data_IF_035043094628
#
_entry.id   IF_035043094628
#
_cell.length_a   1.000
_cell.length_b   1.000
_cell.length_c   1.000
_cell.angle_alpha   90.00
_cell.angle_beta   90.00
_cell.angle_gamma   90.00
#
_symmetry.space_group_name_H-M   'P 1'
#
loop_
_entity.id
_entity.type
_entity.pdbx_description
1 polymer ?
#
# COMPACT_ATOMS: atom_id res chain seq x y z
N UNK A 1 3.86 -28.84 -46.30
CA UNK A 1 3.87 -28.46 -45.19
C UNK A 1 3.34 -27.88 -44.48
N UNK A 2 2.28 -29.11 -43.12
CA UNK A 2 1.37 -28.09 -42.35
C UNK A 2 2.25 -27.24 -41.15
N UNK A 3 2.19 -26.48 -41.14
CA UNK A 3 2.20 -25.49 -40.08
C UNK A 3 1.30 -25.37 -38.64
N UNK A 4 1.97 -26.53 -37.84
CA UNK A 4 0.53 -26.36 -36.47
C UNK A 4 0.72 -25.23 -35.92
N UNK A 5 -0.76 -24.42 -35.86
CA UNK A 5 -1.09 -23.59 -35.33
C UNK A 5 -1.02 -24.01 -33.42
N UNK A 6 -0.54 -23.78 -32.90
CA UNK A 6 0.16 -23.77 -31.06
C UNK A 6 -0.94 -22.37 -30.72
N UNK A 7 -2.23 -22.91 -30.38
CA UNK A 7 -2.58 -21.96 -29.46
C UNK A 7 -2.93 -22.48 -27.89
N UNK A 8 -2.12 -21.27 -27.54
CA UNK A 8 -1.78 -21.19 -26.27
C UNK A 8 -2.18 -20.50 -25.47
N UNK A 9 -2.89 -21.63 -24.91
CA UNK A 9 -4.05 -21.51 -23.69
C UNK A 9 -2.84 -20.97 -22.38
N UNK A 10 -3.07 -19.26 -22.19
CA UNK A 10 -2.22 -19.25 -20.75
C UNK A 10 -3.16 -19.07 -19.90
N UNK A 11 -3.52 -20.21 -18.71
CA UNK A 11 -4.84 -20.30 -17.87
C UNK A 11 -4.65 -19.17 -16.83
N UNK A 12 -5.61 -19.26 -16.92
CA UNK A 12 -6.33 -18.55 -15.58
C UNK A 12 -5.88 -19.43 -14.48
N UNK A 13 -4.60 -19.46 -13.58
CA UNK A 13 -4.34 -20.27 -12.83
C UNK A 13 -3.37 -19.64 -11.34
N UNK A 14 -3.83 -18.34 -11.24
CA UNK A 14 -3.02 -17.57 -10.22
C UNK A 14 -3.98 -16.86 -9.59
N UNK A 15 -5.38 -17.11 -9.36
CA UNK A 15 -5.98 -16.66 -8.46
C UNK A 15 -7.02 -16.95 -7.60
N UNK A 16 -5.79 -18.65 -7.22
CA UNK A 16 -6.84 -19.41 -6.35
C UNK A 16 -6.36 -19.60 -5.06
N UNK A 17 -5.23 -18.53 -4.97
CA UNK A 17 -3.87 -19.34 -4.00
C UNK A 17 -4.08 -18.46 -2.59
N UNK A 18 -5.09 -17.70 -2.41
CA UNK A 18 -5.45 -16.41 -1.27
C UNK A 18 -6.40 -16.38 -0.76
N UNK A 19 -7.40 -17.63 -1.07
CA UNK A 19 -8.21 -17.74 0.43
C UNK A 19 -7.86 -18.20 1.22
N UNK A 20 -6.72 -17.92 1.89
CA UNK A 20 -6.84 -18.31 3.38
C UNK A 20 -7.78 -17.40 4.06
N UNK A 21 -8.71 -18.06 5.31
CA UNK A 21 -9.58 -17.12 6.16
C UNK A 21 -8.31 -15.95 6.94
N UNK A 22 -8.01 -15.25 6.74
CA UNK A 22 -7.47 -14.11 7.68
C UNK A 22 -8.41 -13.08 8.07
N UNK A 23 -8.18 -12.77 9.05
CA UNK A 23 -9.15 -12.10 9.67
C UNK A 23 -9.72 -10.96 8.84
N UNK A 24 -10.82 -10.68 8.31
CA UNK A 24 -11.44 -9.46 7.53
C UNK A 24 -10.46 -8.53 8.42
N UNK A 25 -9.61 -8.17 7.56
CA UNK A 25 -9.01 -6.29 8.06
C UNK A 25 -9.95 -5.49 7.89
N UNK A 26 -10.01 -4.88 8.85
CA UNK A 26 -11.03 -3.32 9.00
C UNK A 26 -10.85 -2.30 7.59
N UNK A 27 -10.04 -2.46 6.53
CA UNK A 27 -9.42 -1.90 5.79
C UNK A 27 -10.07 -2.49 4.34
N UNK A 28 -10.61 -3.36 4.02
CA UNK A 28 -11.23 -4.34 3.20
C UNK A 28 -12.42 -3.43 2.33
N UNK A 29 -12.22 -3.08 1.16
CA UNK A 29 -13.74 -2.03 0.47
C UNK A 29 -13.44 -2.06 -0.82
N UNK A 30 -14.13 -1.36 -0.92
CA UNK A 30 -14.15 -0.49 -2.57
C UNK A 30 -13.96 0.83 -2.60
N UNK A 31 -12.96 1.17 -3.56
CA UNK A 31 -13.08 2.68 -3.83
C UNK A 31 -12.61 3.19 -5.74
N UNK A 32 -13.05 4.47 -5.41
CA UNK A 32 -13.04 4.95 -7.08
C UNK A 32 -12.70 6.47 -6.88
N UNK A 33 -11.63 6.64 -8.34
CA UNK A 33 -11.43 7.90 -8.28
C UNK A 33 -10.87 8.02 -9.58
N UNK A 34 -10.74 9.69 -9.62
CA UNK A 34 -9.95 10.36 -10.49
C UNK A 34 -8.97 11.30 -10.36
N UNK A 35 -8.16 10.99 -11.69
CA UNK A 35 -6.82 12.15 -11.38
C UNK A 35 -7.06 12.86 -12.91
N UNK A 36 -5.90 13.80 -12.77
CA UNK A 36 -5.67 14.42 -13.85
C UNK A 36 -3.83 15.18 -13.66
N UNK A 37 -3.37 15.06 -14.93
CA UNK A 37 -1.63 15.16 -14.41
C UNK A 37 -1.45 16.08 -15.99
N UNK A 38 -0.08 16.03 -16.06
CA UNK A 38 0.77 16.20 -17.30
C UNK A 38 1.21 14.44 -18.13
N UNK A 39 1.30 14.59 -18.93
CA UNK A 39 2.04 13.46 -19.89
C UNK A 39 3.01 13.62 -20.66
N UNK A 40 3.80 12.80 -20.82
CA UNK A 40 5.04 12.89 -21.74
C UNK A 40 5.02 12.14 -22.37
N UNK A 41 4.90 12.17 -23.87
CA UNK A 41 6.01 11.48 -24.59
C UNK A 41 7.12 11.25 -25.33
N UNK A 42 8.01 10.84 -25.39
CA UNK A 42 9.30 11.06 -26.72
C UNK A 42 9.16 10.50 -28.05
N UNK A 43 9.29 11.56 -28.87
CA UNK A 43 9.36 11.82 -30.20
C UNK A 43 10.42 10.93 -30.62
N UNK A 44 10.61 10.12 -31.43
CA UNK A 44 12.03 9.49 -32.29
C UNK A 44 12.31 10.46 -33.76
N UNK A 45 12.91 11.82 -33.71
CA UNK A 45 13.23 12.57 -34.43
C UNK A 45 14.10 11.53 -35.53
N UNK A 46 14.87 10.79 -35.33
CA UNK A 46 15.92 9.73 -36.19
C UNK A 46 14.61 9.27 -37.38
N UNK A 47 13.73 8.05 -36.87
CA UNK A 47 12.87 7.48 -37.01
C UNK A 47 11.89 8.12 -37.77
N UNK A 48 11.60 9.45 -37.57
CA UNK A 48 10.82 10.30 -38.40
C UNK A 48 11.80 10.84 -39.89
N UNK A 49 13.05 11.48 -39.63
CA UNK A 49 13.85 11.51 -40.59
C UNK A 49 14.03 10.41 -41.62
N UNK A 50 14.48 9.09 -41.11
CA UNK A 50 14.70 8.14 -41.62
C UNK A 50 13.52 7.78 -42.86
N UNK A 51 12.46 7.91 -42.53
CA UNK A 51 10.95 7.77 -42.57
C UNK A 51 10.63 8.60 -44.06
N UNK A 52 11.13 9.68 -43.98
CA UNK A 52 11.17 10.75 -44.40
C UNK A 52 11.94 10.30 -45.66
N UNK A 53 13.70 9.95 -45.34
CA UNK A 53 14.58 10.15 -46.49
C UNK A 53 14.45 9.27 -47.30
N UNK A 54 13.78 7.86 -47.07
CA UNK A 54 13.39 6.71 -47.79
C UNK A 54 12.42 6.61 -48.70
N UNK A 55 11.57 7.82 -48.58
CA UNK A 55 10.58 8.38 -49.38
C UNK A 55 10.94 9.21 -50.45
N UNK A 56 12.30 9.95 -50.34
CA UNK A 56 13.09 10.55 -51.14
C UNK A 56 13.09 12.18 -50.79
N UNK A 57 12.31 12.89 -49.19
CA UNK A 57 12.75 13.66 -48.63
C UNK A 57 14.10 13.63 -47.51
N UNK A 58 14.33 14.97 -47.46
CA UNK A 58 15.15 15.01 -47.05
C UNK A 58 14.59 16.15 -45.80
N UNK A 59 15.10 15.31 -44.44
CA UNK A 59 14.37 16.83 -43.11
C UNK A 59 15.05 18.31 -43.06
N UNK A 60 14.89 19.09 -42.94
CA UNK A 60 15.01 20.38 -43.01
C UNK A 60 14.95 20.60 -41.18
N UNK A 61 13.96 20.71 -40.94
CA UNK A 61 13.76 20.84 -38.97
C UNK A 61 12.76 19.93 -38.66
N UNK A 62 12.48 19.59 -37.68
CA UNK A 62 11.82 18.85 -36.72
C UNK A 62 11.10 19.95 -35.57
N UNK A 63 10.09 19.74 -35.70
CA UNK A 63 9.29 20.53 -34.18
C UNK A 63 8.28 19.68 -33.20
N UNK A 64 8.66 19.36 -32.02
CA UNK A 64 7.76 18.10 -31.48
C UNK A 64 7.18 18.58 -30.32
N UNK A 65 5.83 18.27 -30.08
CA UNK A 65 4.98 18.42 -29.00
C UNK A 65 4.39 17.49 -28.12
N UNK A 66 5.59 16.94 -27.23
CA UNK A 66 5.64 16.07 -26.54
C UNK A 66 4.97 16.08 -25.18
N UNK A 67 3.94 17.03 -25.11
CA UNK A 67 3.77 17.44 -23.71
C UNK A 67 2.07 17.28 -23.79
N UNK A 68 0.95 17.09 -23.11
CA UNK A 68 -0.45 16.66 -23.36
C UNK A 68 -0.90 16.49 -21.69
N UNK A 69 -2.28 16.96 -21.37
CA UNK A 69 -2.90 16.82 -20.07
C UNK A 69 -3.38 14.86 -20.46
N UNK A 70 -3.29 14.71 -19.26
CA UNK A 70 -3.41 13.27 -19.12
C UNK A 70 -4.58 13.10 -18.30
N UNK A 71 -5.18 12.52 -18.05
CA UNK A 71 -6.68 12.27 -16.96
C UNK A 71 -6.75 10.27 -16.83
N UNK A 72 -7.28 10.43 -15.88
CA UNK A 72 -7.66 8.64 -15.17
C UNK A 72 -9.16 8.83 -14.38
N UNK A 73 -9.82 7.87 -14.94
CA UNK A 73 -10.88 7.32 -13.48
C UNK A 73 -10.68 5.79 -13.65
N UNK A 74 -10.81 5.60 -12.10
CA UNK A 74 -10.39 4.37 -11.48
C UNK A 74 -11.20 4.17 -10.62
N UNK A 75 -11.64 2.66 -10.45
CA UNK A 75 -12.12 1.97 -9.40
C UNK A 75 -11.26 0.68 -8.71
N UNK A 76 -11.33 0.54 -7.73
CA UNK A 76 -10.49 -0.80 -7.53
C UNK A 76 -11.25 -1.38 -6.34
N UNK A 77 -11.11 -2.49 -5.41
CA UNK A 77 -10.79 -3.05 -4.44
C UNK A 77 -9.64 -3.53 -3.33
N UNK A 78 -9.80 -2.94 -2.58
CA UNK A 78 -8.34 -3.35 -1.20
C UNK A 78 -8.80 -4.18 -1.05
N UNK A 79 -8.15 -5.35 -0.62
CA UNK A 79 -8.23 -6.59 0.09
C UNK A 79 -7.75 -6.40 1.22
N UNK A 80 -6.55 -5.87 1.42
CA UNK A 80 -6.51 -5.50 2.98
C UNK A 80 -5.23 -4.28 3.23
N UNK A 81 -4.55 -3.73 4.12
CA UNK A 81 -4.02 -2.55 4.15
C UNK A 81 -2.91 -2.71 3.07
N UNK A 82 -2.27 -3.68 2.76
CA UNK A 82 -1.19 -3.61 1.78
C UNK A 82 -1.68 -4.15 0.35
N UNK A 83 -2.42 -4.60 0.17
CA UNK A 83 -3.09 -5.01 -1.25
C UNK A 83 -4.19 -4.60 -1.93
N UNK A 84 -4.64 -3.93 -3.15
CA UNK A 84 -5.89 -3.75 -3.73
C UNK A 84 -5.15 -3.95 -5.34
N UNK A 85 -6.49 -4.37 -5.91
CA UNK A 85 -6.81 -4.22 -7.27
C UNK A 85 -7.43 -3.48 -7.78
N UNK A 86 -6.78 -2.45 -9.20
CA UNK A 86 -7.40 -1.34 -9.66
C UNK A 86 -7.62 -1.38 -11.11
N UNK A 87 -9.00 -1.13 -11.32
CA UNK A 87 -8.99 -0.97 -13.05
C UNK A 87 -9.58 0.41 -13.14
N UNK A 88 -9.13 0.98 -14.75
CA UNK A 88 -9.80 2.55 -15.02
C UNK A 88 -9.70 2.42 -16.52
N UNK A 89 -10.17 3.52 -16.62
CA UNK A 89 -10.02 4.33 -17.87
C UNK A 89 -9.25 5.22 -17.98
N UNK A 90 -8.10 5.62 -18.76
CA UNK A 90 -7.21 6.78 -19.32
C UNK A 90 -6.87 7.18 -20.30
N UNK A 91 -6.82 8.85 -20.46
CA UNK A 91 -6.65 9.25 -21.61
C UNK A 91 -5.71 10.16 -21.53
N UNK A 92 -4.31 9.57 -22.73
CA UNK A 92 -3.02 10.13 -21.99
C UNK A 92 -2.57 11.68 -22.89
N UNK A 93 -3.76 12.11 -23.19
CA UNK A 93 -4.01 13.19 -24.52
C UNK A 93 -3.45 13.11 -25.81
N UNK A 94 -2.81 13.91 -26.53
CA UNK A 94 -2.03 13.96 -27.86
C UNK A 94 -1.13 14.43 -28.00
N UNK A 95 0.07 14.23 -28.65
CA UNK A 95 1.64 14.63 -28.99
C UNK A 95 1.41 14.53 -30.60
N UNK A 96 2.61 15.45 -30.81
CA UNK A 96 2.83 15.37 -32.27
C UNK A 96 3.92 16.01 -32.88
N UNK A 97 4.19 16.01 -34.00
CA UNK A 97 5.37 16.97 -34.31
C UNK A 97 4.94 16.90 -35.99
N UNK A 98 6.23 18.65 -36.51
CA UNK A 98 5.67 19.03 -37.24
C UNK A 98 7.51 18.84 -38.11
N UNK A 99 7.30 18.17 -39.43
CA UNK A 99 8.74 17.98 -39.81
C UNK A 99 8.44 18.88 -41.14
N UNK A 100 9.38 19.55 -40.84
CA UNK A 100 9.83 20.40 -42.66
C UNK A 100 10.79 19.61 -43.25
N UNK A 101 10.45 19.76 -45.09
CA UNK A 101 11.22 18.56 -45.95
C UNK A 101 12.22 19.84 -47.33
N UNK A 102 12.96 18.59 -47.98
CA UNK A 102 13.40 19.38 -48.87
C UNK A 102 12.98 18.26 -49.87
N UNK A 103 12.50 18.06 -50.93
CA UNK A 103 11.79 19.27 -51.59
C UNK A 103 10.68 20.29 -51.08
N UNK A 104 9.93 21.06 -50.94
CA UNK A 104 9.66 22.21 -50.17
C UNK A 104 7.91 21.36 -49.51
N UNK A 105 7.80 20.80 -48.32
CA UNK A 105 6.57 20.32 -47.93
C UNK A 105 6.50 20.17 -46.28
N UNK A 106 5.89 20.05 -45.95
CA UNK A 106 5.71 19.52 -44.27
C UNK A 106 5.31 18.02 -44.29
N UNK A 107 5.53 16.94 -43.25
CA UNK A 107 4.79 16.40 -42.67
C UNK A 107 4.26 16.62 -41.02
N UNK A 108 3.01 16.80 -41.27
CA UNK A 108 2.57 16.99 -39.55
C UNK A 108 1.82 15.39 -38.55
N UNK A 109 2.16 15.02 -37.43
CA UNK A 109 2.13 13.75 -37.36
C UNK A 109 1.57 14.13 -35.54
N UNK A 110 0.10 13.06 -35.38
CA UNK A 110 -0.41 13.28 -33.98
C UNK A 110 -0.49 12.17 -33.73
N UNK A 111 -0.23 11.93 -32.77
CA UNK A 111 -0.87 10.12 -31.75
C UNK A 111 -1.70 10.99 -30.57
N UNK A 112 -3.36 10.42 -30.53
CA UNK A 112 -3.72 10.32 -29.57
C UNK A 112 -3.97 8.79 -29.01
N UNK A 113 -3.90 8.67 -27.69
CA UNK A 113 -3.52 8.26 -26.68
C UNK A 113 -4.79 7.24 -25.60
N UNK A 114 -5.73 6.35 -25.17
CA UNK A 114 -6.73 6.45 -24.86
C UNK A 114 -6.83 4.65 -24.24
N UNK A 115 -7.21 4.34 -23.68
CA UNK A 115 -7.88 2.91 -22.98
C UNK A 115 -7.98 2.58 -21.92
N UNK A 116 -8.23 1.19 -21.25
CA UNK A 116 -8.02 0.76 -19.88
C UNK A 116 -7.36 -0.01 -19.31
N UNK A 117 -7.02 -0.09 -18.27
CA UNK A 117 -5.90 -0.81 -17.59
C UNK A 117 -6.70 -1.42 -16.03
N UNK A 118 -5.36 -2.72 -16.04
CA UNK A 118 -5.70 -3.42 -14.63
C UNK A 118 -4.38 -3.46 -14.15
N UNK A 119 -4.44 -2.85 -12.95
CA UNK A 119 -3.33 -3.18 -11.92
C UNK A 119 -3.57 -3.87 -10.45
N UNK A 120 -2.27 -4.34 -10.21
CA UNK A 120 -1.80 -4.71 -8.92
C UNK A 120 -1.51 -3.53 -8.44
N UNK A 121 -1.85 -3.19 -7.18
CA UNK A 121 -1.16 -1.80 -6.55
C UNK A 121 -0.83 -2.87 -4.92
N UNK A 122 0.17 -2.24 -4.75
CA UNK A 122 0.90 -2.54 -3.08
C UNK A 122 0.93 -1.66 -2.71
N UNK A 123 0.66 -1.77 -1.22
CA UNK A 123 0.41 0.12 -0.27
C UNK A 123 1.38 -0.29 0.44
N UNK A 124 2.13 0.22 0.99
CA UNK A 124 2.70 0.58 2.17
C UNK A 124 2.62 1.87 2.93
N UNK A 125 1.84 1.40 4.15
CA UNK A 125 1.53 2.68 5.25
C UNK A 125 2.93 3.11 5.60
N UNK A 126 2.86 3.91 6.35
CA UNK A 126 4.26 5.22 6.55
C UNK A 126 3.32 5.65 7.89
N UNK A 127 2.33 6.09 8.23
CA UNK A 127 2.04 6.62 8.85
C UNK A 127 0.17 6.16 9.06
N UNK A 128 -0.65 6.44 9.88
CA UNK A 128 -2.04 6.30 9.85
C UNK A 128 -2.60 6.91 8.60
N UNK A 129 -2.22 8.37 8.36
CA UNK A 129 -2.54 9.41 7.04
C UNK A 129 -1.87 9.15 5.55
N UNK A 130 -0.69 8.60 5.66
CA UNK A 130 0.42 8.67 4.69
C UNK A 130 0.91 7.52 4.51
N UNK A 131 0.61 7.10 2.81
CA UNK A 131 0.91 5.65 2.62
C UNK A 131 2.18 6.36 1.59
N UNK A 132 3.15 5.31 0.95
CA UNK A 132 3.34 4.74 -0.79
C UNK A 132 2.65 4.29 -1.27
N UNK A 133 2.99 4.04 -2.45
CA UNK A 133 2.30 2.92 -2.96
C UNK A 133 3.32 2.27 -4.52
N UNK A 134 3.18 0.85 -4.85
CA UNK A 134 3.69 0.83 -6.05
C UNK A 134 2.51 -0.01 -7.23
N UNK A 135 2.35 -0.02 -8.19
CA UNK A 135 1.44 -0.43 -8.88
C UNK A 135 2.18 -1.34 -10.66
N UNK A 136 1.89 -2.11 -11.01
CA UNK A 136 2.44 -3.01 -11.42
C UNK A 136 0.79 -3.48 -12.56
N UNK A 137 1.08 -3.56 -13.78
CA UNK A 137 -0.30 -3.98 -14.75
C UNK A 137 -0.25 -3.83 -16.15
N UNK A 138 -1.29 -4.04 -16.53
CA UNK A 138 -1.56 -4.01 -18.33
C UNK A 138 -2.11 -3.20 -18.15
N UNK A 139 -1.85 -2.46 -19.53
CA UNK A 139 -2.81 -1.25 -20.61
C UNK A 139 -3.49 -2.20 -21.55
N UNK A 140 -4.76 -1.84 -22.00
CA UNK A 140 -5.56 -2.13 -23.61
C UNK A 140 -5.41 -0.50 -24.07
N UNK A 141 -4.90 -0.19 -24.79
CA UNK A 141 -4.22 1.22 -25.34
C UNK A 141 -4.43 0.89 -26.89
N UNK A 142 -5.77 2.50 -27.04
CA UNK A 142 -6.21 2.67 -28.19
C UNK A 142 -5.20 3.96 -28.57
N UNK A 143 -4.09 3.28 -29.91
CA UNK A 143 -3.31 4.35 -30.50
C UNK A 143 -3.96 4.98 -31.70
N UNK A 144 -4.61 5.92 -32.13
CA UNK A 144 -5.23 7.05 -33.12
C UNK A 144 -4.00 7.57 -33.66
N UNK A 145 -3.41 7.84 -34.60
CA UNK A 145 -2.34 8.39 -35.50
C UNK A 145 -3.21 9.41 -36.63
N UNK A 146 -2.37 10.29 -36.76
CA UNK A 146 -3.19 11.55 -38.14
C UNK A 146 -2.03 12.25 -38.44
N UNK A 147 -1.89 11.83 -39.47
CA UNK A 147 -0.93 12.67 -40.56
C UNK A 147 -1.32 13.45 -41.49
N UNK A 148 -0.82 14.93 -41.47
CA UNK A 148 -1.20 15.63 -42.93
C UNK A 148 -0.08 16.16 -43.94
N UNK A 149 -0.09 15.76 -44.91
CA UNK A 149 1.05 16.37 -45.55
C UNK A 149 0.67 17.69 -46.12
N UNK A 150 1.31 18.57 -46.46
CA UNK A 150 1.71 19.57 -47.74
C UNK A 150 2.97 19.71 -48.45
N UNK A 151 2.77 20.40 -49.47
CA UNK A 151 3.62 20.73 -50.86
C UNK A 151 4.09 19.33 -51.33
N UNK A 152 4.57 19.06 -51.69
CA UNK A 152 5.25 17.70 -52.12
C UNK A 152 5.30 16.49 -51.25
N UNK A 153 4.77 16.40 -49.77
CA UNK A 153 5.03 15.39 -49.04
C UNK A 153 2.95 15.33 -49.38
N UNK A 154 3.09 13.41 -49.79
CA UNK A 154 2.22 13.09 -49.33
C UNK A 154 1.54 11.77 -48.62
N UNK A 155 0.67 11.52 -48.37
CA UNK A 155 0.20 10.92 -47.05
C UNK A 155 -0.47 9.52 -47.24
N UNK A 156 0.05 8.34 -47.88
CA UNK A 156 -0.94 7.33 -48.01
C UNK A 156 -1.82 7.08 -46.79
N UNK A 157 -2.12 6.73 -45.81
CA UNK A 157 -2.77 6.44 -44.59
C UNK A 157 -2.93 7.34 -43.73
N UNK A 158 -3.61 8.13 -43.80
CA UNK A 158 -3.85 9.86 -43.07
C UNK A 158 -4.04 9.21 -41.40
N UNK A 159 -4.74 7.92 -41.43
CA UNK A 159 -5.80 8.22 -40.20
C UNK A 159 -5.44 6.29 -39.47
N UNK A 160 -3.92 6.30 -39.18
CA UNK A 160 -4.43 4.55 -38.94
C UNK A 160 -4.51 4.64 -37.93
N UNK A 161 -4.94 3.48 -37.11
CA UNK A 161 -5.33 3.24 -35.94
C UNK A 161 -4.92 1.65 -35.16
N UNK A 162 -4.39 1.54 -33.94
CA UNK A 162 -4.19 0.28 -33.40
C UNK A 162 -4.35 0.34 -32.35
N UNK A 163 -4.92 -0.98 -31.89
CA UNK A 163 -5.46 -1.47 -30.59
C UNK A 163 -3.79 -2.84 -29.90
N UNK A 164 -3.25 -2.45 -28.78
CA UNK A 164 -2.50 -3.02 -28.45
C UNK A 164 -2.87 -2.57 -26.77
N UNK A 165 -2.42 -4.74 -26.24
CA UNK A 165 -2.10 -4.77 -25.05
C UNK A 165 -0.52 -4.32 -24.27
N UNK A 166 -0.62 -3.61 -23.38
CA UNK A 166 1.32 -3.87 -23.31
C UNK A 166 1.03 -3.59 -21.87
N UNK A 167 2.15 -3.70 -20.87
CA UNK A 167 2.43 -3.33 -19.38
C UNK A 167 2.43 -2.19 -19.13
N UNK A 168 2.49 -1.67 -17.46
CA UNK A 168 2.41 -0.18 -17.07
C UNK A 168 3.00 -0.99 -15.85
N UNK A 169 3.91 0.46 -15.43
CA UNK A 169 3.80 0.34 -13.84
C UNK A 169 4.32 1.81 -12.73
N UNK A 170 3.82 1.88 -12.11
CA UNK A 170 4.19 3.47 -11.58
C UNK A 170 3.99 3.39 -9.69
N UNK A 171 4.66 4.24 -9.20
CA UNK A 171 4.60 4.59 -8.04
C UNK A 171 4.23 5.84 -7.54
N UNK A 172 3.31 5.70 -6.31
CA UNK A 172 3.09 7.43 -5.64
C UNK A 172 2.96 7.22 -4.37
N UNK A 173 2.43 8.12 -4.03
CA UNK A 173 1.94 8.61 -2.52
C UNK A 173 0.63 8.94 -1.88
N UNK A 174 -0.24 8.83 -0.79
CA UNK A 174 -1.62 9.15 -0.67
C UNK A 174 -1.72 9.57 0.40
N UNK A 175 -2.87 10.37 0.91
CA UNK A 175 -2.61 10.97 1.66
C UNK A 175 -4.44 10.80 2.20
N UNK A 176 -4.94 10.44 3.17
CA UNK A 176 -6.31 10.62 3.89
C UNK A 176 -6.32 12.04 4.34
N UNK A 177 -7.41 12.30 3.95
CA UNK A 177 -7.90 13.67 4.27
C UNK A 177 -8.72 13.50 5.36
N UNK A 178 -9.85 12.56 5.08
CA UNK A 178 -10.77 11.96 6.13
C UNK A 178 -10.72 10.03 5.71
N UNK A 179 -11.82 9.89 6.57
CA UNK A 179 -11.76 8.25 6.29
C UNK A 179 -12.06 7.62 5.28
N UNK A 180 -12.92 8.46 4.38
CA UNK A 180 -13.47 8.58 2.96
C UNK A 180 -13.04 8.86 2.04
N UNK A 181 -11.94 9.83 2.23
CA UNK A 181 -11.26 10.58 1.44
C UNK A 181 -10.10 10.81 1.39
N UNK A 182 -8.93 10.48 0.61
CA UNK A 182 -7.77 10.62 0.02
C UNK A 182 -7.15 11.43 -1.12
N UNK A 183 -6.16 12.02 -0.88
CA UNK A 183 -5.55 12.42 -2.00
C UNK A 183 -4.29 11.71 -2.40
N UNK A 184 -4.21 11.61 -3.64
CA UNK A 184 -3.26 10.72 -4.27
C UNK A 184 -2.03 11.84 -5.04
N UNK A 185 -1.05 11.33 -5.03
CA UNK A 185 -0.02 11.51 -6.30
C UNK A 185 0.78 10.62 -6.57
N UNK A 186 1.06 10.52 -8.31
CA UNK A 186 1.83 9.65 -8.69
C UNK A 186 2.02 9.85 -9.45
N UNK A 187 3.53 8.57 -10.32
CA UNK A 187 4.13 8.86 -11.74
C UNK A 187 4.12 7.71 -12.39
N UNK A 188 3.57 7.64 -13.17
CA UNK A 188 3.11 5.96 -14.23
C UNK A 188 4.16 6.42 -15.33
N UNK A 189 4.26 5.02 -15.87
CA UNK A 189 4.73 4.75 -17.31
C UNK A 189 4.03 4.10 -17.99
N UNK A 190 3.52 4.01 -19.07
CA UNK A 190 2.69 3.01 -20.07
C UNK A 190 3.73 2.70 -21.11
N UNK A 191 4.17 1.43 -20.91
CA UNK A 191 4.06 0.84 -22.75
C UNK A 191 3.24 1.09 -23.12
N UNK A 192 3.39 1.60 -25.04
CA UNK A 192 2.51 2.03 -25.82
C UNK A 192 3.25 1.33 -27.33
N UNK A 193 2.51 0.81 -27.69
CA UNK A 193 2.69 0.41 -29.36
C UNK A 193 1.80 1.70 -30.29
N UNK A 194 2.32 1.93 -31.20
CA UNK A 194 1.32 3.12 -32.06
C UNK A 194 1.13 2.35 -33.49
N UNK A 195 0.31 2.81 -34.14
CA UNK A 195 -0.44 2.21 -35.14
C UNK A 195 0.86 1.81 -36.42
N UNK A 196 2.26 2.68 -36.45
CA UNK A 196 2.92 3.02 -37.42
C UNK A 196 4.41 2.22 -37.05
N UNK A 197 4.04 0.98 -35.83
CA UNK A 197 5.15 0.15 -35.56
C UNK A 197 6.14 0.74 -34.98
N UNK A 198 5.69 2.11 -34.30
CA UNK A 198 6.89 2.79 -32.88
C UNK A 198 6.58 2.07 -31.51
N UNK A 199 7.14 1.74 -30.87
CA UNK A 199 7.50 1.24 -29.53
C UNK A 199 7.97 2.57 -28.63
N UNK A 200 6.93 3.00 -27.79
CA UNK A 200 7.43 4.12 -27.01
C UNK A 200 6.87 4.38 -25.45
N UNK A 201 7.58 4.79 -24.29
CA UNK A 201 6.90 4.85 -23.32
C UNK A 201 6.35 6.39 -23.25
N UNK A 202 4.83 6.59 -22.33
CA UNK A 202 4.92 7.93 -22.17
C UNK A 202 4.68 7.68 -20.67
N UNK A 203 5.16 9.07 -19.92
CA UNK A 203 4.95 8.88 -18.43
C UNK A 203 3.84 10.17 -18.29
N UNK A 204 3.28 9.87 -17.12
CA UNK A 204 1.90 10.57 -16.18
C UNK A 204 2.37 10.93 -15.00
N UNK A 205 2.41 11.96 -14.55
CA UNK A 205 2.56 12.84 -13.64
C UNK A 205 1.15 13.58 -13.39
N UNK A 206 0.76 13.03 -12.13
CA UNK A 206 -0.72 13.46 -11.61
C UNK A 206 -1.19 13.14 -10.33
N UNK A 207 -2.17 14.10 -10.27
CA UNK A 207 -2.87 14.18 -8.84
C UNK A 207 -4.02 14.06 -8.90
N UNK A 208 -5.07 13.27 -7.83
CA UNK A 208 -6.32 12.63 -7.95
C UNK A 208 -6.91 12.95 -6.54
N UNK A 209 -8.10 12.56 -6.17
CA UNK A 209 -8.92 12.18 -5.50
C UNK A 209 -9.15 10.53 -5.49
N UNK A 210 -9.49 10.15 -4.13
CA UNK A 210 -9.97 9.00 -4.14
C UNK A 210 -10.84 8.75 -2.82
N UNK A 211 -12.61 8.21 -3.44
CA UNK A 211 -13.42 7.64 -2.29
C UNK A 211 -13.80 6.71 -2.26
N UNK A 212 -13.37 6.38 -0.89
CA UNK A 212 -13.41 4.51 -0.41
C UNK A 212 -15.17 4.55 0.03
N UNK A 213 -15.67 3.74 -0.42
CA UNK A 213 -17.33 3.01 -0.14
C UNK A 213 -17.32 2.36 0.74
N UNK A 214 -18.10 2.94 1.74
CA UNK A 214 -18.22 2.12 3.51
C UNK A 214 -17.10 2.07 4.04
N UNK A 215 -16.66 3.09 4.07
CA UNK A 215 -16.07 3.80 5.51
C UNK A 215 -16.51 2.90 6.29
N UNK A 216 -16.20 1.74 7.07
CA UNK A 216 -16.37 1.60 8.51
C UNK A 216 -16.63 2.77 9.51
N UNK A 217 -17.38 3.93 10.11
CA UNK A 217 -16.21 4.47 10.87
C UNK A 217 -16.18 3.74 11.88
N UNK A 218 -14.32 3.90 12.40
CA UNK A 218 -13.94 3.70 13.52
C UNK A 218 -14.83 3.68 14.51
N UNK A 219 -15.39 2.42 15.23
CA UNK A 219 -16.55 2.34 16.54
C UNK A 219 -15.56 3.58 17.27
N UNK A 220 -15.94 4.71 17.79
CA UNK A 220 -15.40 5.68 18.33
C UNK A 220 -15.77 4.85 19.55
N UNK A 221 -14.65 4.51 20.06
CA UNK A 221 -14.10 4.19 21.89
C UNK A 221 -15.28 4.83 22.60
N UNK A 222 -15.73 4.32 22.77
CA UNK A 222 -17.41 5.10 23.77
C UNK A 222 -16.48 6.31 24.15
N UNK A 223 -17.30 7.08 23.93
CA UNK A 223 -16.47 8.45 24.84
C UNK A 223 -17.70 8.34 26.13
N UNK A 224 -16.48 8.25 27.15
CA UNK A 224 -17.71 8.03 28.09
C UNK A 224 -18.33 9.58 28.26
N UNK A 225 -20.08 9.35 28.22
CA UNK A 225 -20.80 10.27 28.21
C UNK A 225 -20.27 10.84 29.27
N UNK A 226 -20.50 12.13 29.08
CA UNK A 226 -20.45 13.05 30.23
C UNK A 226 -22.01 13.63 30.85
N UNK A 227 -22.03 13.12 32.51
CA UNK A 227 -23.26 12.43 32.85
C UNK A 227 -23.77 14.06 32.77
N UNK A 228 -24.92 14.01 31.57
CA UNK A 228 -26.35 15.12 31.75
C UNK A 228 -26.80 15.19 32.99
N UNK A 229 -27.27 16.37 33.56
CA UNK A 229 -27.65 16.35 34.94
C UNK A 229 -29.60 15.84 34.75
N UNK A 230 -29.40 14.58 35.04
CA UNK A 230 -30.85 14.14 35.05
C UNK A 230 -31.79 14.44 36.04
N UNK A 231 -32.70 15.31 36.20
CA UNK A 231 -33.60 15.04 37.48
C UNK A 231 -34.05 14.11 38.05
N UNK A 232 -34.09 13.75 39.62
CA UNK A 232 -34.37 12.25 40.12
C UNK A 232 -35.80 12.39 40.10
N UNK A 233 -36.06 10.73 39.41
CA UNK A 233 -37.53 10.38 39.78
C UNK A 233 -36.61 8.75 41.07
N UNK A 234 -37.42 9.00 41.98
CA UNK A 234 -36.93 7.52 42.73
C UNK A 234 -36.64 6.25 42.68
N UNK A 235 -35.82 5.28 42.93
CA UNK A 235 -35.12 4.15 42.77
C UNK A 235 -35.82 3.12 43.29
N UNK A 236 -36.13 2.00 42.60
CA UNK A 236 -36.28 0.45 42.87
C UNK A 236 -34.19 0.34 43.26
N UNK A 237 -34.43 -0.62 45.17
CA UNK A 237 -33.40 -0.74 45.38
C UNK A 237 -32.17 -2.06 44.38
N UNK A 238 -31.10 -1.51 43.55
CA UNK A 238 -30.93 -2.47 42.71
C UNK A 238 -29.37 -2.91 43.66
N UNK A 239 -29.12 -4.41 43.94
CA UNK A 239 -27.89 -4.79 44.73
C UNK A 239 -26.95 -4.69 43.78
N UNK A 240 -25.84 -3.66 44.50
CA UNK A 240 -24.42 -3.49 44.36
C UNK A 240 -23.85 -4.55 44.10
N UNK A 241 -23.56 -4.80 42.32
CA UNK A 241 -22.39 -5.71 41.65
C UNK A 241 -21.17 -4.72 41.72
N UNK A 242 -19.85 -5.29 42.70
CA UNK A 242 -18.83 -4.88 42.89
C UNK A 242 -18.81 -4.49 41.25
N UNK A 243 -17.52 -3.26 40.98
CA UNK A 243 -16.87 -3.26 39.61
C UNK A 243 -15.87 -4.30 39.77
N UNK A 244 -15.75 -4.92 38.40
CA UNK A 244 -14.66 -5.77 38.35
C UNK A 244 -12.89 -5.36 38.71
N UNK A 245 -12.50 -6.35 39.35
CA UNK A 245 -11.32 -6.02 40.20
C UNK A 245 -10.05 -5.20 38.71
N UNK A 246 -9.46 -4.31 38.63
CA UNK A 246 -8.62 -4.08 37.94
C UNK A 246 -7.20 -4.72 36.97
N UNK A 247 -7.19 -5.21 35.64
CA UNK A 247 -6.38 -5.82 35.12
C UNK A 247 -5.10 -6.07 35.93
N UNK A 248 -4.67 -7.62 35.91
CA UNK A 248 -3.28 -7.27 36.44
C UNK A 248 -2.17 -7.08 35.53
N UNK A 249 -0.97 -6.19 35.52
CA UNK A 249 -0.31 -6.07 34.37
C UNK A 249 1.12 -6.58 34.51
N UNK A 250 1.53 -7.79 34.18
CA UNK A 250 3.02 -8.03 34.75
C UNK A 250 4.03 -7.89 33.70
N UNK A 251 5.31 -7.16 33.43
CA UNK A 251 5.59 -6.47 32.57
C UNK A 251 7.35 -7.55 32.57
N UNK A 252 7.95 -7.91 31.78
CA UNK A 252 8.75 -9.05 31.44
C UNK A 252 9.94 -7.98 30.44
N UNK A 253 10.81 -7.61 30.93
CA UNK A 253 11.76 -7.46 30.43
C UNK A 253 12.44 -8.32 28.77
N UNK A 254 12.54 -7.76 27.58
CA UNK A 254 12.56 -7.98 26.28
C UNK A 254 14.34 -9.14 26.63
N UNK A 255 15.31 -8.27 27.12
CA UNK A 255 16.90 -8.68 27.42
C UNK A 255 16.17 -10.24 28.13
N UNK A 256 16.16 -10.17 29.38
CA UNK A 256 15.28 -11.56 30.01
C UNK A 256 14.85 -12.47 29.55
N UNK A 257 13.71 -12.19 28.34
CA UNK A 257 13.40 -13.29 27.65
C UNK A 257 14.01 -13.90 26.56
N UNK A 258 14.99 -13.08 25.86
CA UNK A 258 15.31 -13.11 24.60
C UNK A 258 16.60 -12.72 24.27
N UNK A 259 17.31 -13.08 23.39
CA UNK A 259 18.47 -12.93 22.77
C UNK A 259 18.58 -11.49 22.23
N UNK A 260 19.60 -10.37 21.71
CA UNK A 260 19.72 -9.74 21.20
C UNK A 260 19.21 -9.80 19.82
N UNK A 261 18.28 -9.17 19.37
CA UNK A 261 17.27 -9.23 17.80
C UNK A 261 17.11 -10.92 17.58
N UNK A 262 16.36 -11.55 18.92
CA UNK A 262 15.77 -12.64 18.42
C UNK A 262 14.55 -12.67 19.10
N UNK A 263 13.57 -13.34 19.27
CA UNK A 263 12.42 -14.01 19.08
C UNK A 263 12.04 -15.36 20.04
N UNK A 264 13.71 -16.26 19.71
CA UNK A 264 13.58 -17.17 20.98
C UNK A 264 13.53 -17.29 21.98
N UNK A 265 12.64 -17.74 22.92
CA UNK A 265 12.92 -17.72 24.52
C UNK A 265 14.36 -18.36 25.14
N UNK A 266 14.97 -17.57 26.18
CA UNK A 266 15.98 -18.11 27.13
C UNK A 266 15.42 -19.09 27.97
N UNK A 267 16.36 -20.03 28.21
CA UNK A 267 16.35 -20.51 29.82
C UNK A 267 15.87 -19.88 30.80
N UNK A 268 15.95 -18.87 31.09
CA UNK A 268 15.57 -17.74 32.06
C UNK A 268 14.44 -17.27 31.62
N UNK A 269 14.13 -16.88 30.81
CA UNK A 269 12.32 -16.17 30.01
C UNK A 269 11.97 -17.52 30.08
N UNK A 270 12.27 -18.80 30.27
CA UNK A 270 11.14 -19.87 30.31
C UNK A 270 10.90 -19.82 31.70
N UNK A 271 11.95 -19.85 32.52
CA UNK A 271 11.77 -20.22 33.96
C UNK A 271 10.93 -18.78 34.49
N UNK A 272 11.08 -17.49 34.18
CA UNK A 272 10.17 -16.27 34.17
C UNK A 272 8.89 -16.52 34.08
N UNK A 273 8.52 -16.83 32.63
CA UNK A 273 6.90 -17.78 32.71
C UNK A 273 6.68 -18.41 33.22
N UNK A 274 7.27 -19.86 33.48
CA UNK A 274 6.48 -20.62 34.38
C UNK A 274 6.28 -20.58 35.65
N UNK A 275 7.28 -19.17 36.21
CA UNK A 275 6.21 -18.83 37.62
C UNK A 275 5.20 -17.83 37.46
N UNK A 276 5.53 -16.98 35.98
CA UNK A 276 4.01 -16.47 36.36
C UNK A 276 2.64 -17.33 35.95
N UNK A 277 2.79 -18.32 35.15
CA UNK A 277 2.03 -18.98 35.01
C UNK A 277 1.56 -20.03 36.67
N UNK A 278 2.42 -20.29 37.40
CA UNK A 278 2.30 -20.75 38.79
C UNK A 278 1.53 -19.98 39.46
N UNK A 279 1.51 -18.63 39.51
CA UNK A 279 0.83 -17.45 40.12
C UNK A 279 0.00 -17.24 39.76
N UNK A 280 -0.30 -17.83 38.40
CA UNK A 280 -1.94 -18.23 37.52
C UNK A 280 -2.99 -19.35 37.87
N UNK A 281 -1.90 -19.88 38.88
CA UNK A 281 -2.79 -21.42 39.11
C UNK A 281 -3.79 -21.17 39.79
N UNK A 282 -5.04 -21.47 39.67
CA UNK A 282 -6.40 -21.17 40.13
C UNK A 282 -7.04 -20.12 40.50
N UNK A 283 -6.60 -19.04 39.62
CA UNK A 283 -7.27 -18.08 39.47
C UNK A 283 -7.80 -17.68 38.16
N UNK A 284 -8.88 -17.18 38.54
CA UNK A 284 -10.51 -17.45 37.10
C UNK A 284 -9.69 -16.08 36.15
N UNK A 285 -9.70 -16.46 35.23
CA UNK A 285 -9.47 -14.89 34.16
C UNK A 285 -10.37 -15.08 32.98
N UNK A 286 -10.20 -14.37 32.43
CA UNK A 286 -11.31 -14.08 31.80
C UNK A 286 -10.35 -14.26 29.91
N UNK A 287 -9.14 -13.22 29.82
CA UNK A 287 -8.62 -13.51 28.58
C UNK A 287 -7.01 -12.99 29.48
N UNK A 288 -5.83 -13.28 28.53
CA UNK A 288 -4.68 -12.88 28.34
C UNK A 288 -4.21 -11.80 27.86
N UNK A 289 -3.70 -10.46 27.59
CA UNK A 289 -3.39 -10.19 26.51
C UNK A 289 -1.36 -9.97 26.36
N UNK A 290 -0.91 -10.44 25.61
CA UNK A 290 0.71 -10.80 25.36
C UNK A 290 1.13 -9.42 24.61
N UNK A 291 2.07 -7.91 24.67
CA UNK A 291 1.95 -7.37 24.02
C UNK A 291 3.61 -7.07 23.67
N UNK A 292 4.01 -7.33 22.67
CA UNK A 292 5.41 -6.85 22.77
C UNK A 292 5.70 -5.54 22.47
N UNK A 293 7.23 -5.21 22.86
CA UNK A 293 7.60 -3.95 22.57
C UNK A 293 8.91 -3.98 22.36
N UNK A 294 9.38 -3.05 21.38
CA UNK A 294 11.14 -2.77 20.84
C UNK A 294 11.07 -1.62 21.34
N UNK A 295 12.23 -0.74 21.58
CA UNK A 295 12.96 0.57 21.50
C UNK A 295 12.54 1.19 20.40
N UNK A 296 12.62 2.40 19.83
CA UNK A 296 12.63 3.46 18.84
C UNK A 296 14.23 3.12 17.75
N UNK A 297 15.04 2.51 18.31
CA UNK A 297 16.49 2.29 17.86
C UNK A 297 15.99 1.28 16.21
N UNK A 298 15.88 1.58 15.61
CA UNK A 298 15.80 0.97 13.96
C UNK A 298 14.68 1.64 12.81
N UNK A 299 14.23 0.42 11.66
CA UNK A 299 13.22 0.42 10.97
C UNK A 299 12.05 0.15 11.74
N UNK A 300 10.63 1.06 11.78
CA UNK A 300 8.94 0.52 12.24
C UNK A 300 9.27 -0.52 12.08
N UNK A 301 9.04 -1.09 10.53
CA UNK A 301 8.61 -2.48 10.08
C UNK A 301 9.03 -3.52 10.69
N UNK A 302 10.58 -3.49 10.46
CA UNK A 302 11.24 -4.31 11.51
C UNK A 302 11.16 -4.60 13.01
N UNK A 303 10.78 -3.43 13.26
CA UNK A 303 10.55 -3.48 15.01
C UNK A 303 9.00 -3.80 15.34
N UNK A 304 8.48 -3.14 14.65
CA UNK A 304 6.85 -4.41 14.83
C UNK A 304 7.24 -5.36 14.45
N UNK A 305 7.79 -6.44 13.14
CA UNK A 305 7.82 -8.07 13.09
C UNK A 305 8.46 -8.78 14.30
N UNK A 306 9.46 -7.82 14.85
CA UNK A 306 10.17 -8.19 15.96
C UNK A 306 9.33 -8.51 17.13
N UNK A 307 8.69 -7.49 17.56
CA UNK A 307 7.46 -7.37 19.15
C UNK A 307 6.47 -8.16 18.78
N UNK A 308 5.81 -8.48 17.28
CA UNK A 308 4.87 -9.31 17.29
C UNK A 308 5.41 -10.66 17.27
N UNK A 309 6.53 -10.86 17.00
CA UNK A 309 7.00 -12.44 17.28
C UNK A 309 7.40 -13.01 18.49
N UNK A 310 7.86 -11.91 19.71
CA UNK A 310 8.27 -12.08 20.74
C UNK A 310 7.51 -12.18 21.45
N UNK A 311 5.76 -11.38 21.34
CA UNK A 311 4.46 -11.56 21.74
C UNK A 311 4.01 -13.05 21.18
N UNK A 312 4.33 -13.72 20.22
CA UNK A 312 3.61 -14.93 19.65
C UNK A 312 4.95 -15.81 20.49
N UNK A 313 5.98 -15.79 20.35
CA UNK A 313 6.83 -16.77 21.57
C UNK A 313 6.24 -16.77 22.80
N UNK A 314 5.97 -16.07 23.72
CA UNK A 314 5.49 -15.93 24.61
C UNK A 314 4.01 -16.50 24.99
N UNK A 315 3.20 -15.98 24.65
CA UNK A 315 1.81 -17.13 23.77
C UNK A 315 2.17 -18.09 23.82
N UNK A 316 2.87 -18.86 22.52
CA UNK A 316 2.85 -19.99 22.37
C UNK A 316 3.75 -20.67 23.46
N UNK A 317 4.40 -20.39 24.18
CA UNK A 317 5.51 -21.23 25.46
C UNK A 317 3.99 -21.18 26.54
N UNK A 318 3.49 -20.24 26.90
CA UNK A 318 2.41 -20.04 28.20
C UNK A 318 1.43 -21.23 27.47
N UNK A 319 1.42 -21.50 26.43
CA UNK A 319 0.00 -22.49 25.70
C UNK A 319 0.90 -23.75 25.89
N UNK A 320 1.62 -24.02 25.48
CA UNK A 320 1.88 -25.33 25.36
C UNK A 320 2.64 -25.99 26.84
N UNK A 321 3.24 -24.60 27.45
CA UNK A 321 4.13 -25.39 28.84
C UNK A 321 3.02 -24.95 30.23
N UNK A 322 2.15 -24.13 30.02
CA UNK A 322 1.65 -23.60 31.05
C UNK A 322 -0.34 -24.43 31.11
N UNK A 323 -0.11 -24.68 30.05
CA UNK A 323 -1.60 -25.47 29.47
C UNK A 323 -2.98 -24.18 29.29
N UNK A 324 -2.60 -22.81 28.64
CA UNK A 324 -3.23 -22.28 28.77
C UNK A 324 -4.10 -21.89 27.94
N UNK A 325 -5.44 -22.15 27.56
CA UNK A 325 -6.26 -22.22 26.36
C UNK A 325 -5.88 -21.35 25.61
N UNK A 326 -5.61 -21.43 24.50
CA UNK A 326 -4.86 -20.53 23.11
C UNK A 326 -6.36 -19.62 22.49
N UNK A 327 -7.38 -19.85 23.04
CA UNK A 327 -8.61 -18.94 22.51
C UNK A 327 -8.97 -17.90 23.77
N UNK A 328 -8.30 -17.97 25.01
CA UNK A 328 -8.12 -16.84 26.06
C UNK A 328 -7.12 -16.76 26.31
N UNK A 329 -5.91 -16.53 25.12
CA UNK A 329 -4.71 -15.78 24.57
C UNK A 329 -4.20 -15.02 23.79
N UNK A 330 -4.75 -13.63 24.02
CA UNK A 330 -3.95 -13.13 22.51
C UNK A 330 -2.07 -12.43 22.53
N UNK A 331 -2.29 -12.15 21.56
CA UNK A 331 -0.62 -11.94 21.06
C UNK A 331 -0.56 -10.45 20.23
N UNK A 332 0.04 -9.41 20.38
CA UNK A 332 -0.01 -8.34 19.34
C UNK A 332 1.24 -7.81 19.95
N UNK A 333 2.20 -7.27 18.65
CA UNK A 333 3.26 -6.16 18.72
C UNK A 333 3.12 -4.97 18.30
N UNK A 334 3.68 -4.04 19.29
CA UNK A 334 3.36 -2.59 19.14
C UNK A 334 4.53 -1.75 18.45
N UNK A 335 5.79 -2.33 18.26
CA UNK A 335 6.86 -1.68 17.86
C UNK A 335 7.21 -0.72 19.05
N UNK A 336 8.49 -0.04 18.54
CA UNK A 336 8.43 1.11 19.67
C UNK A 336 7.73 2.27 20.16
N UNK A 337 6.31 2.23 19.73
CA UNK A 337 5.24 3.21 19.85
C UNK A 337 4.83 3.53 21.14
N UNK A 338 5.25 2.88 22.17
CA UNK A 338 4.57 3.19 23.48
C UNK A 338 5.66 2.83 24.81
N UNK A 339 6.88 3.91 24.58
CA UNK A 339 7.75 3.84 25.14
C UNK A 339 7.60 3.57 26.76
N UNK A 340 7.96 3.41 27.82
CA UNK A 340 8.11 3.78 29.10
C UNK A 340 9.11 4.90 29.62
N UNK A 341 10.17 5.02 28.54
CA UNK A 341 10.85 6.32 28.75
C UNK A 341 10.22 7.41 28.53
N UNK A 342 10.37 8.71 28.98
CA UNK A 342 9.80 9.91 28.92
C UNK A 342 10.61 10.76 27.89
N UNK A 343 9.55 11.49 27.35
CA UNK A 343 10.30 12.00 25.94
C UNK A 343 11.31 13.15 26.72
N UNK A 344 12.36 12.96 26.07
CA UNK A 344 14.02 13.86 26.50
C UNK A 344 13.97 13.07 27.37
N UNK A 345 14.13 12.12 28.25
CA UNK A 345 14.69 11.36 29.00
C UNK A 345 16.05 10.60 28.14
N UNK A 346 16.19 9.98 27.20
CA UNK A 346 17.11 9.29 26.53
C UNK A 346 17.20 10.04 25.36
N UNK A 347 18.67 11.22 25.52
CA UNK A 347 18.50 12.18 24.40
C UNK A 347 19.35 11.76 23.27
N UNK A 348 19.47 11.87 21.91
CA UNK A 348 20.47 11.38 21.23
C UNK A 348 19.39 10.64 19.92
N UNK A 349 19.85 10.81 18.35
CA UNK A 349 18.81 10.11 17.29
C UNK A 349 20.36 9.12 16.64
N UNK A 350 21.52 9.29 17.07
CA UNK A 350 22.65 8.33 16.80
C UNK A 350 22.85 7.45 17.91
N UNK A 351 23.08 6.02 17.48
CA UNK A 351 23.09 4.62 17.91
C UNK A 351 24.06 4.58 18.84
N UNK A 352 24.39 4.89 19.78
CA UNK A 352 25.41 4.91 21.44
C UNK A 352 25.11 3.68 22.23
N UNK A 353 26.16 3.25 22.37
CA UNK A 353 25.86 2.62 23.63
C UNK A 353 25.40 2.92 24.92
N UNK A 354 24.89 4.00 25.49
CA UNK A 354 24.74 5.05 26.18
C UNK A 354 23.11 4.96 25.91
N UNK A 355 22.93 5.40 24.60
CA UNK A 355 21.22 5.00 23.84
C UNK A 355 20.78 4.18 24.38
N UNK A 356 21.40 2.69 23.50
CA UNK A 356 20.82 1.48 23.80
C UNK A 356 20.50 1.06 25.41
N UNK A 357 21.29 1.51 26.41
CA UNK A 357 21.47 1.26 27.82
C UNK A 357 20.18 2.05 28.37
N UNK A 358 20.31 3.36 28.19
CA UNK A 358 19.01 4.21 28.62
C UNK A 358 17.45 3.59 27.85
N UNK A 359 17.11 3.50 26.44
CA UNK A 359 15.90 2.36 25.83
C UNK A 359 15.79 1.10 26.15
N UNK A 360 16.56 0.42 27.29
CA UNK A 360 16.37 -0.87 27.91
C UNK A 360 14.77 -0.97 28.21
N UNK A 361 14.51 0.25 28.94
CA UNK A 361 12.99 -0.66 29.56
C UNK A 361 11.98 -0.33 28.52
N UNK A 362 12.38 -0.04 27.97
CA UNK A 362 11.01 0.14 26.33
C UNK A 362 11.24 -1.10 25.41
N UNK A 363 12.50 -1.96 25.59
CA UNK A 363 12.63 -3.71 25.51
C UNK A 363 11.82 -4.30 25.94
N UNK A 364 9.98 -4.55 26.32
CA UNK A 364 9.80 -5.58 27.00
C UNK A 364 8.16 -6.44 26.75
N UNK A 365 8.20 -7.27 27.13
CA UNK A 365 6.63 -7.81 26.76
C UNK A 365 6.07 -7.99 28.38
N UNK A 366 4.63 -7.34 27.63
CA UNK A 366 3.85 -6.96 28.56
C UNK A 366 2.87 -8.16 28.63
N UNK A 367 2.44 -8.80 30.00
CA UNK A 367 1.32 -9.50 30.30
C UNK A 367 0.36 -9.42 31.02
N UNK A 368 -1.14 -9.02 30.17
CA UNK A 368 -1.79 -8.39 30.95
C UNK A 368 -3.37 -9.19 31.26
N UNK A 369 -3.22 -9.53 32.93
CA UNK A 369 -4.73 -10.61 33.00
C UNK A 369 -5.97 -9.67 33.25
N UNK A 370 -7.03 -9.85 31.97
CA UNK A 370 -8.36 -9.46 32.92
C UNK A 370 -9.09 -10.64 33.09
N UNK A 371 -10.07 -10.54 34.43
CA UNK A 371 -10.67 -11.88 34.60
C UNK A 371 -11.88 -10.66 36.26
N UNK A 372 -12.49 -11.39 36.22
CA UNK A 372 -13.40 -11.35 37.55
C UNK A 372 -13.03 -12.13 38.87
N UNK A 373 -12.55 -11.83 40.02
CA UNK A 373 -12.72 -12.63 40.78
C UNK A 373 -14.03 -13.56 41.21
#
# INVERSE_FOLDING_TARGET
MKLARASGTLGLMALAAFASPYAAADDAGWYGGASAGQSRARIDDGRITSGLLGSGFATTSISNDEHSTGYKLFGGYQFNQNFALEGGYFDLGKFGFTATTAPTGTLNGNIKLRGLNLDLVGILPITEKFSAFGRAGLNYAHAKDSFTGTGSVDVINPNPSKNAMNYKFGVGVQYALTESLAMRAEIERYRINDAVGNKGDIDLVSVGLIYRFGGKTPARAPRAAEPEPVAAAPAPELVAVAPPPPPTKVAFSADSLFDFNKATLKPAGKQALDKFAADLKGADFDVITVTGHTDRIGLHAYNMKLSTHRAEAVKTYLVQSAGIPSDKIGAKGVDGSDPVTKPGECKGQKVSKALIACLQPDRRVDVEVSGTK
#
